data_IF_799341401530
#
_entry.id   IF_799341401530
#
_cell.length_a   1.000
_cell.length_b   1.000
_cell.length_c   1.000
_cell.angle_alpha   90.00
_cell.angle_beta   90.00
_cell.angle_gamma   90.00
#
_symmetry.space_group_name_H-M   'P 1'
#
loop_
_entity.id
_entity.type
_entity.pdbx_description
1 polymer ?
#
# COMPACT_ATOMS: atom_id res chain seq x y z
N UNK A 1 21.16 -58.41 -32.21
CA UNK A 1 19.97 -57.11 -32.51
C UNK A 1 19.81 -57.91 -30.86
N UNK A 2 19.46 -56.58 -29.89
CA UNK A 2 18.98 -56.39 -28.89
C UNK A 2 19.16 -55.18 -28.68
N UNK A 3 17.87 -53.87 -28.77
CA UNK A 3 17.80 -52.81 -27.85
C UNK A 3 17.31 -52.34 -26.59
N UNK A 4 17.49 -51.25 -26.42
CA UNK A 4 16.56 -50.34 -25.24
C UNK A 4 17.53 -50.80 -23.98
N UNK A 5 17.37 -49.26 -23.00
CA UNK A 5 16.43 -48.50 -22.53
C UNK A 5 17.32 -46.88 -22.30
N UNK A 6 17.97 -45.69 -22.80
CA UNK A 6 17.94 -45.13 -21.89
C UNK A 6 16.50 -44.27 -21.25
N UNK A 7 16.41 -44.52 -19.68
CA UNK A 7 15.52 -44.05 -19.12
C UNK A 7 16.00 -42.27 -19.00
N UNK A 8 15.24 -41.59 -19.17
CA UNK A 8 15.30 -39.79 -18.80
C UNK A 8 14.91 -40.02 -17.64
N UNK A 9 15.67 -39.56 -17.05
CA UNK A 9 15.05 -38.79 -15.62
C UNK A 9 14.67 -37.58 -16.05
N UNK A 10 13.38 -37.05 -16.21
CA UNK A 10 12.93 -36.17 -15.91
C UNK A 10 13.52 -35.13 -15.31
N UNK A 11 14.42 -34.17 -14.82
CA UNK A 11 14.75 -33.10 -14.22
C UNK A 11 13.55 -32.20 -14.24
N UNK A 12 12.84 -32.42 -13.02
CA UNK A 12 11.93 -31.13 -12.67
C UNK A 12 12.73 -29.92 -12.67
N UNK A 13 12.73 -29.01 -13.28
CA UNK A 13 13.45 -27.91 -13.58
C UNK A 13 12.23 -26.99 -12.08
N UNK A 14 13.18 -26.36 -11.26
CA UNK A 14 11.99 -25.71 -9.95
C UNK A 14 12.60 -24.62 -10.30
N UNK A 15 12.31 -23.80 -11.04
CA UNK A 15 12.69 -22.80 -11.36
C UNK A 15 11.61 -21.42 -12.12
N UNK A 16 11.29 -21.49 -13.28
CA UNK A 16 10.07 -20.94 -14.34
C UNK A 16 8.98 -20.05 -13.62
N UNK A 17 8.68 -21.24 -12.83
CA UNK A 17 7.17 -20.82 -11.78
C UNK A 17 6.85 -20.32 -11.41
N UNK A 18 8.08 -20.22 -10.46
CA UNK A 18 8.90 -19.42 -8.89
C UNK A 18 8.47 -18.37 -9.34
N UNK A 19 9.39 -17.78 -10.18
CA UNK A 19 10.14 -16.70 -10.79
C UNK A 19 8.60 -15.54 -11.56
N UNK A 20 7.87 -16.84 -12.35
CA UNK A 20 6.81 -15.99 -12.63
C UNK A 20 5.61 -15.72 -11.74
N UNK A 21 5.54 -16.45 -10.71
CA UNK A 21 5.25 -16.18 -9.31
C UNK A 21 5.32 -14.75 -8.64
N UNK A 22 6.36 -14.30 -8.28
CA UNK A 22 7.16 -13.07 -7.72
C UNK A 22 6.81 -12.09 -8.69
N UNK A 23 6.81 -12.24 -10.38
CA UNK A 23 6.96 -11.18 -10.98
C UNK A 23 5.19 -11.21 -10.72
N UNK A 24 4.59 -11.39 -10.87
CA UNK A 24 2.95 -11.46 -10.93
C UNK A 24 2.45 -10.90 -9.12
N UNK A 25 3.31 -10.84 -8.08
CA UNK A 25 2.69 -10.55 -6.98
C UNK A 25 3.28 -9.16 -7.02
N UNK A 26 4.87 -8.73 -7.65
CA UNK A 26 5.23 -7.58 -8.04
C UNK A 26 4.15 -6.59 -8.74
N UNK A 27 3.79 -7.15 -9.82
CA UNK A 27 2.75 -6.68 -10.63
C UNK A 27 1.37 -5.95 -10.10
N UNK A 28 0.74 -6.72 -9.24
CA UNK A 28 0.13 -6.65 -8.51
C UNK A 28 0.12 -5.46 -7.36
N UNK A 29 1.39 -5.67 -6.34
CA UNK A 29 1.53 -4.62 -5.53
C UNK A 29 1.76 -3.13 -6.41
N UNK A 30 2.54 -3.31 -7.58
CA UNK A 30 2.98 -2.06 -8.22
C UNK A 30 1.37 -1.07 -8.28
N UNK A 31 0.51 -2.15 -8.94
CA UNK A 31 -1.37 -1.43 -9.65
C UNK A 31 -1.60 -0.76 -8.05
N UNK A 32 -1.68 -1.61 -7.08
CA UNK A 32 -1.94 -1.02 -5.85
C UNK A 32 -1.28 0.25 -5.16
N UNK A 33 0.42 0.46 -5.54
CA UNK A 33 0.90 1.46 -5.07
C UNK A 33 0.46 2.69 -6.17
N UNK A 34 0.19 2.29 -7.13
CA UNK A 34 -0.40 3.16 -8.59
C UNK A 34 -1.62 3.85 -7.82
N UNK A 35 -2.44 3.13 -7.48
CA UNK A 35 -3.94 3.49 -7.18
C UNK A 35 -3.81 4.50 -5.75
N UNK A 36 -2.79 3.80 -5.09
CA UNK A 36 -2.18 4.85 -3.72
C UNK A 36 -2.01 6.43 -4.64
N UNK A 37 -1.16 6.67 -5.54
CA UNK A 37 -0.46 7.32 -6.01
C UNK A 37 -1.41 8.54 -6.86
N UNK A 38 -2.68 7.95 -7.48
CA UNK A 38 -3.49 8.25 -8.07
C UNK A 38 -4.24 9.25 -6.75
N UNK A 39 -4.78 8.40 -6.38
CA UNK A 39 -5.78 8.70 -4.66
C UNK A 39 -5.07 10.24 -3.99
N UNK A 40 -3.46 9.82 -3.45
CA UNK A 40 -3.15 11.22 -3.29
C UNK A 40 -3.16 12.72 -4.29
N UNK A 41 -2.86 12.26 -5.46
CA UNK A 41 -2.75 13.05 -6.75
C UNK A 41 -4.16 13.71 -6.67
N UNK A 42 -5.40 13.02 -6.21
CA UNK A 42 -6.47 13.85 -6.07
C UNK A 42 -6.85 14.55 -4.77
N UNK A 43 -6.50 13.90 -3.63
CA UNK A 43 -6.41 14.59 -2.60
C UNK A 43 -5.74 15.99 -2.47
N UNK A 44 -4.40 15.88 -2.85
CA UNK A 44 -3.24 17.02 -3.47
C UNK A 44 -4.28 18.23 -4.27
N UNK A 45 -5.13 18.05 -5.39
CA UNK A 45 -5.97 18.64 -6.31
C UNK A 45 -7.04 19.07 -5.14
N UNK A 46 -7.80 18.11 -4.74
CA UNK A 46 -8.59 18.68 -3.58
C UNK A 46 -8.14 19.78 -2.59
N UNK A 47 -7.10 20.03 -2.43
CA UNK A 47 -6.18 20.87 -1.04
C UNK A 47 -6.28 22.46 -1.91
N UNK A 48 -5.44 21.54 -3.40
CA UNK A 48 -5.09 22.94 -4.24
C UNK A 48 -6.04 23.99 -4.27
N UNK A 49 -7.71 23.56 -5.05
CA UNK A 49 -8.64 24.17 -4.89
C UNK A 49 -9.13 24.33 -3.43
N UNK A 50 -8.97 23.88 -2.42
CA UNK A 50 -9.68 24.49 -1.29
C UNK A 50 -8.34 25.79 -0.92
N UNK A 51 -7.69 25.79 -0.92
CA UNK A 51 -6.42 26.77 -0.94
C UNK A 51 -6.72 27.90 -1.52
N UNK A 52 -6.43 27.94 -2.86
CA UNK A 52 -6.63 28.63 -4.10
C UNK A 52 -7.69 29.89 -3.98
N UNK A 53 -9.09 29.12 -3.57
CA UNK A 53 -10.20 29.88 -3.67
C UNK A 53 -10.44 30.69 -2.45
N UNK A 54 -9.14 30.81 -1.59
CA UNK A 54 -8.98 31.88 -0.92
C UNK A 54 -7.65 33.17 -0.99
N UNK A 55 -7.99 33.23 -2.82
CA UNK A 55 -7.71 34.29 -3.07
C UNK A 55 -8.78 35.14 -3.66
N UNK A 56 -9.06 36.37 -3.05
CA UNK A 56 -9.43 37.62 -3.51
C UNK A 56 -9.73 38.01 -4.55
N UNK A 57 -10.28 37.68 -5.53
CA UNK A 57 -10.36 38.29 -6.93
C UNK A 57 -10.51 37.12 -7.85
N UNK A 58 -10.74 35.56 -7.72
CA UNK A 58 -10.91 34.73 -8.90
C UNK A 58 -12.56 34.53 -9.03
N UNK A 59 -12.91 34.86 -10.42
CA UNK A 59 -14.46 34.91 -10.56
C UNK A 59 -14.37 33.50 -11.05
N UNK A 60 -13.74 32.94 -11.25
CA UNK A 60 -14.32 31.35 -11.15
C UNK A 60 -13.66 30.46 -10.05
N UNK A 61 -15.06 29.80 -9.51
CA UNK A 61 -15.13 29.10 -8.32
C UNK A 61 -14.72 27.89 -8.61
N UNK A 62 -13.44 28.08 -8.71
CA UNK A 62 -13.38 26.08 -8.77
C UNK A 62 -13.71 25.23 -7.73
N UNK A 63 -14.67 24.38 -7.05
CA UNK A 63 -14.58 23.56 -6.05
C UNK A 63 -14.55 21.91 -6.34
N UNK A 64 -13.65 22.05 -5.10
CA UNK A 64 -13.14 20.08 -5.06
C UNK A 64 -14.84 19.30 -5.52
N UNK A 65 -14.60 18.47 -6.47
CA UNK A 65 -15.50 17.27 -6.93
C UNK A 65 -15.49 16.64 -5.29
N UNK A 66 -16.60 15.53 -5.40
CA UNK A 66 -17.02 14.86 -4.50
C UNK A 66 -16.18 13.64 -4.64
N UNK A 67 -15.04 13.51 -5.98
CA UNK A 67 -13.93 12.12 -5.64
C UNK A 67 -12.66 12.68 -5.46
N UNK A 68 -12.49 14.14 -5.67
CA UNK A 68 -11.31 14.73 -4.83
C UNK A 68 -11.55 14.73 -3.11
N UNK A 69 -12.77 15.55 -2.72
CA UNK A 69 -13.10 15.09 -1.11
C UNK A 69 -13.06 13.38 -0.99
N UNK A 70 -13.76 12.70 -1.23
CA UNK A 70 -13.65 11.02 -0.85
C UNK A 70 -11.90 10.59 -0.87
N UNK A 71 -11.16 10.80 -2.12
CA UNK A 71 -9.77 10.75 -1.87
C UNK A 71 -9.01 11.53 -0.71
N UNK A 72 -9.28 12.95 -0.75
CA UNK A 72 -8.39 13.76 0.47
C UNK A 72 -9.11 12.96 1.89
N UNK A 73 -10.24 12.32 2.31
CA UNK A 73 -10.77 11.51 3.49
C UNK A 73 -10.40 10.39 3.71
N UNK A 74 -10.07 9.67 2.26
CA UNK A 74 -9.17 8.38 2.42
C UNK A 74 -7.88 8.50 2.47
N UNK A 75 -7.24 9.48 2.04
CA UNK A 75 -5.46 9.63 2.74
C UNK A 75 -5.54 9.81 3.88
N UNK A 76 -6.38 10.65 4.68
CA UNK A 76 -6.33 11.36 6.35
C UNK A 76 -6.80 10.09 7.03
N UNK A 77 -7.75 8.89 6.80
CA UNK A 77 -8.08 8.04 7.53
C UNK A 77 -7.18 7.12 7.33
N UNK A 78 -6.20 6.92 6.23
CA UNK A 78 -5.17 5.50 6.41
C UNK A 78 -3.94 6.05 7.19
N UNK A 79 -3.42 7.49 7.00
CA UNK A 79 -2.93 8.13 8.32
C UNK A 79 -3.02 7.81 9.85
N UNK A 80 -4.81 7.97 10.07
CA UNK A 80 -4.86 8.03 11.25
C UNK A 80 -4.87 7.02 11.86
N UNK A 81 -5.10 5.43 10.62
CA UNK A 81 -5.15 4.59 11.22
C UNK A 81 -3.80 3.55 11.06
N UNK A 82 -3.08 4.04 10.51
CA UNK A 82 -1.30 3.85 10.50
C UNK A 82 -0.83 4.52 11.97
N UNK A 83 -1.15 5.39 12.56
CA UNK A 83 -0.88 6.04 13.85
C UNK A 83 -1.56 5.10 14.93
N UNK A 84 -2.58 4.56 14.91
CA UNK A 84 -3.61 3.79 16.00
C UNK A 84 -2.64 2.74 16.00
N UNK A 85 -2.25 1.88 14.75
CA UNK A 85 -1.49 0.75 14.91
C UNK A 85 0.05 0.92 15.56
N UNK A 86 0.06 1.94 15.60
CA UNK A 86 1.99 2.37 16.37
C UNK A 86 1.61 2.81 17.21
N UNK A 87 0.62 2.93 17.78
CA UNK A 87 0.29 3.58 18.89
C UNK A 87 0.09 1.96 20.06
N UNK A 88 -0.76 1.53 19.52
CA UNK A 88 -0.91 0.37 20.18
C UNK A 88 0.36 -0.83 20.20
N UNK A 89 0.98 -0.92 18.95
CA UNK A 89 2.10 -1.77 18.98
C UNK A 89 2.99 -1.05 20.59
N UNK A 90 3.43 0.15 20.50
CA UNK A 90 4.41 0.57 21.74
C UNK A 90 3.35 0.46 22.70
N UNK A 91 2.02 0.52 23.16
CA UNK A 91 1.44 0.42 24.15
C UNK A 91 1.30 -1.07 24.73
N UNK A 92 1.10 -2.02 23.82
CA UNK A 92 1.70 -3.25 23.60
C UNK A 92 2.93 -3.93 24.00
N UNK A 93 3.79 -3.46 23.96
CA UNK A 93 5.51 -3.61 23.71
C UNK A 93 5.75 -2.60 25.62
N UNK A 94 5.34 -1.72 25.68
CA UNK A 94 5.50 -1.28 27.25
C UNK A 94 4.41 -2.24 28.33
N UNK A 95 3.57 -2.76 28.21
CA UNK A 95 2.62 -3.64 28.97
C UNK A 95 3.58 -5.32 29.01
N UNK A 96 4.21 -5.63 28.02
CA UNK A 96 5.10 -6.55 27.71
C UNK A 96 6.71 -6.08 28.63
N UNK A 97 7.03 -4.53 28.59
CA UNK A 97 8.15 -4.71 29.37
C UNK A 97 7.94 -4.56 30.92
N UNK A 98 6.93 -3.78 31.18
CA UNK A 98 6.58 -3.79 32.70
C UNK A 98 5.88 -5.11 33.38
N UNK A 99 5.53 -6.30 32.45
CA UNK A 99 5.01 -7.56 32.85
C UNK A 99 6.39 -8.20 33.11
N UNK A 100 7.42 -8.15 32.23
CA UNK A 100 8.95 -8.45 32.36
C UNK A 100 9.55 -8.13 33.48
N UNK A 101 9.64 -6.59 33.92
CA UNK A 101 10.16 -5.62 35.13
C UNK A 101 9.48 -6.48 36.40
N UNK A 102 8.12 -6.64 36.55
CA UNK A 102 7.40 -7.07 37.38
C UNK A 102 7.73 -8.35 38.09
N UNK A 103 8.91 -9.16 38.09
CA UNK A 103 8.72 -10.43 38.08
C UNK A 103 10.20 -10.82 38.57
N UNK A 104 10.76 -9.71 39.34
CA UNK A 104 12.07 -9.62 40.40
C UNK A 104 11.76 -9.19 41.38
#
# INVERSE_FOLDING_TARGET
MAASARASARVSSPSESSASQSAELLALQLCDDIGGLQSMQRAYACLEKLIVQQGVGDTQEVYPSRAELAALVGVVNEELQRRIDAADATAQSLRAGLAKGGTQ
#
